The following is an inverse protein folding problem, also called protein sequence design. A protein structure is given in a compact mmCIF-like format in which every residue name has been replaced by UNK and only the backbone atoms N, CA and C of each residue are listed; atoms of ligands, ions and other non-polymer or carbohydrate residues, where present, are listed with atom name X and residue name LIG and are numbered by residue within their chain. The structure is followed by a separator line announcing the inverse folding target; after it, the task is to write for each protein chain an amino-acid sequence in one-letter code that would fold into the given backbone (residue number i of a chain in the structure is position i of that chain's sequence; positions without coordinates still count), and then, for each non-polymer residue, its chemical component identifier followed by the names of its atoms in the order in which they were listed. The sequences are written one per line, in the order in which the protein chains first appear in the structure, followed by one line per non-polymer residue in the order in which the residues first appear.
data_IF_867509549086
#
_entry.id   IF_867509549086
#
_cell.length_a   1.000
_cell.length_b   1.000
_cell.length_c   1.000
_cell.angle_alpha   90.00
_cell.angle_beta   90.00
_cell.angle_gamma   90.00
#
_symmetry.space_group_name_H-M   'P 1'
#
loop_
_entity.id
_entity.type
_entity.pdbx_description
1 polymer ?
#
# COMPACT_ATOMS: atom_id res chain seq x y z
N UNK A 1 -2.51 -9.25 -17.22
CA UNK A 1 -1.41 -10.21 -17.80
C UNK A 1 -1.43 -11.03 -16.26
N UNK A 2 -0.90 -12.21 -16.14
CA UNK A 2 -0.98 -13.18 -15.80
C UNK A 2 0.61 -13.45 -15.00
N UNK A 3 1.29 -13.39 -13.84
CA UNK A 3 2.42 -13.58 -13.70
C UNK A 3 2.84 -14.45 -12.86
N UNK A 4 3.31 -15.75 -12.29
CA UNK A 4 4.01 -16.50 -11.37
C UNK A 4 5.11 -16.27 -11.11
N UNK A 5 5.29 -16.77 -9.96
CA UNK A 5 7.10 -16.46 -9.36
C UNK A 5 7.44 -17.26 -8.51
N UNK A 6 8.94 -17.60 -8.23
CA UNK A 6 8.52 -18.45 -7.24
C UNK A 6 9.91 -17.42 -6.04
N UNK A 7 10.42 -16.47 -6.47
CA UNK A 7 10.90 -15.05 -5.81
C UNK A 7 10.74 -14.44 -5.75
N UNK A 8 11.64 -13.19 -6.01
CA UNK A 8 10.67 -11.54 -6.02
C UNK A 8 10.40 -11.37 -7.19
N UNK A 9 8.72 -11.53 -6.88
CA UNK A 9 7.99 -11.30 -8.31
C UNK A 9 7.51 -10.08 -7.97
N UNK A 10 7.20 -8.90 -9.37
CA UNK A 10 6.72 -7.88 -9.59
C UNK A 10 5.87 -8.36 -11.46
N UNK A 11 5.27 -7.30 -11.60
CA UNK A 11 4.44 -7.50 -12.81
C UNK A 11 5.75 -7.02 -14.04
N UNK A 12 6.18 -6.09 -13.42
CA UNK A 12 7.33 -5.36 -14.16
C UNK A 12 8.28 -5.70 -13.92
N UNK A 13 8.80 -5.69 -12.81
CA UNK A 13 10.60 -6.48 -12.11
C UNK A 13 10.28 -7.14 -11.13
N UNK A 14 10.91 -8.47 -10.71
CA UNK A 14 11.66 -8.97 -9.66
C UNK A 14 11.81 -7.87 -8.89
N UNK A 15 13.41 -7.26 -8.36
CA UNK A 15 14.02 -6.34 -8.08
C UNK A 15 14.14 -5.30 -9.16
N UNK A 16 13.66 -4.09 -8.16
CA UNK A 16 14.03 -2.67 -8.66
C UNK A 16 15.02 -2.15 -7.80
N UNK A 17 16.22 -1.71 -8.86
CA UNK A 17 17.79 -1.00 -7.80
C UNK A 17 17.77 0.21 -8.51
N UNK A 18 16.92 0.68 -9.37
CA UNK A 18 16.94 1.95 -10.67
C UNK A 18 15.60 2.88 -10.38
N UNK A 19 15.42 3.46 -11.14
CA UNK A 19 13.82 4.16 -11.08
C UNK A 19 12.76 3.44 -11.98
N UNK A 20 11.94 3.45 -11.47
CA UNK A 20 10.60 2.91 -12.26
C UNK A 20 9.29 4.30 -11.97
N UNK A 21 9.01 5.00 -12.94
CA UNK A 21 8.47 5.98 -12.95
C UNK A 21 7.06 6.34 -14.16
N UNK A 22 5.81 6.70 -13.85
CA UNK A 22 4.57 6.93 -14.60
C UNK A 22 4.35 5.14 -15.38
N UNK A 23 4.54 4.46 -14.46
CA UNK A 23 4.32 2.89 -14.53
C UNK A 23 3.46 2.15 -13.90
N UNK A 24 2.66 1.64 -14.74
CA UNK A 24 1.72 0.51 -13.79
C UNK A 24 1.38 -0.60 -14.32
N UNK A 25 0.40 -1.35 -13.42
CA UNK A 25 0.31 -2.91 -13.22
C UNK A 25 -1.50 -3.20 -13.76
N UNK A 26 -1.69 -4.35 -14.30
CA UNK A 26 -2.85 -4.81 -14.17
C UNK A 26 -3.25 -6.12 -14.16
N UNK A 27 -4.80 -7.03 -14.02
CA UNK A 27 -3.91 -8.13 -13.98
C UNK A 27 -3.84 -8.54 -12.68
N UNK A 28 -2.92 -10.15 -12.83
CA UNK A 28 -2.65 -11.11 -11.13
C UNK A 28 -1.48 -11.18 -11.45
N UNK A 29 -0.80 -11.03 -10.40
CA UNK A 29 0.62 -11.58 -9.60
C UNK A 29 0.45 -12.67 -9.08
N UNK A 30 1.12 -13.74 -9.04
CA UNK A 30 1.19 -14.47 -8.01
C UNK A 30 2.37 -14.93 -7.39
N UNK A 31 2.76 -15.13 -6.02
CA UNK A 31 4.00 -15.91 -5.87
C UNK A 31 3.60 -17.29 -5.88
N UNK A 32 4.20 -18.48 -6.59
CA UNK A 32 3.84 -19.55 -7.22
C UNK A 32 4.80 -20.13 -6.26
N UNK A 33 4.53 -21.20 -4.89
CA UNK A 33 5.77 -21.45 -4.03
C UNK A 33 5.52 -21.01 -2.16
N UNK A 34 4.53 -22.04 -1.64
CA UNK A 34 4.67 -22.54 -0.36
C UNK A 34 5.71 -22.83 0.20
N UNK A 35 6.80 -22.86 -0.52
CA UNK A 35 7.72 -23.27 0.33
C UNK A 35 8.22 -22.52 1.55
N UNK A 36 8.18 -22.46 2.77
CA UNK A 36 8.96 -22.49 4.11
C UNK A 36 10.41 -21.68 3.72
N UNK A 37 10.61 -20.66 3.49
CA UNK A 37 11.52 -20.00 3.06
C UNK A 37 12.30 -18.63 1.77
N UNK A 38 10.95 -19.21 1.09
CA UNK A 38 11.03 -17.98 0.39
C UNK A 38 11.26 -16.81 0.66
N UNK A 39 12.01 -15.91 0.32
CA UNK A 39 12.39 -14.42 1.14
C UNK A 39 11.54 -13.68 -0.07
N UNK A 40 11.42 -13.64 -1.16
CA UNK A 40 11.22 -12.70 -2.35
C UNK A 40 9.71 -12.12 -2.01
N UNK A 41 9.94 -10.75 -1.84
CA UNK A 41 8.51 -10.12 -1.80
C UNK A 41 7.27 -10.47 -3.02
N UNK A 42 6.29 -10.05 -3.11
CA UNK A 42 5.37 -10.26 -4.23
C UNK A 42 4.56 -8.87 -3.90
N UNK A 43 4.74 -7.94 -5.22
CA UNK A 43 3.96 -7.25 -5.29
C UNK A 43 3.67 -6.68 -6.25
N UNK A 44 2.57 -5.94 -6.85
CA UNK A 44 1.72 -5.84 -8.18
C UNK A 44 2.49 -4.89 -9.31
N UNK A 45 3.89 -4.24 -8.91
CA UNK A 45 4.65 -3.64 -10.05
C UNK A 45 5.83 -4.37 -9.52
N UNK A 46 6.55 -4.36 -8.15
CA UNK A 46 7.54 -4.91 -8.64
C UNK A 46 7.69 -6.01 -7.08
N UNK A 47 8.61 -6.65 -7.14
CA UNK A 47 8.43 -7.78 -6.06
C UNK A 47 10.02 -7.24 -5.00
N UNK A 48 10.54 -6.64 -5.13
CA UNK A 48 11.37 -5.75 -4.18
C UNK A 48 12.09 -4.61 -4.79
N UNK A 49 11.81 -3.32 -3.70
CA UNK A 49 12.50 -2.29 -4.13
C UNK A 49 13.62 -1.81 -3.56
N UNK A 50 14.49 -1.46 -4.01
CA UNK A 50 15.76 -0.76 -3.45
C UNK A 50 16.13 0.58 -4.34
N UNK A 51 15.44 0.77 -5.42
CA UNK A 51 15.65 2.12 -5.98
C UNK A 51 14.88 3.14 -5.54
N UNK A 52 13.91 3.92 -6.61
CA UNK A 52 12.84 4.86 -6.93
C UNK A 52 11.51 4.03 -7.54
N UNK A 53 10.77 4.55 -6.89
CA UNK A 53 9.26 3.99 -7.51
C UNK A 53 8.46 5.15 -7.50
N UNK A 54 8.41 5.90 -8.48
CA UNK A 54 7.63 7.17 -8.34
C UNK A 54 6.44 7.47 -9.20
N UNK A 55 5.02 8.29 -9.08
CA UNK A 55 4.28 8.07 -9.86
C UNK A 55 3.74 7.61 -10.89
N UNK A 56 3.24 5.96 -10.00
CA UNK A 56 3.11 4.83 -10.46
C UNK A 56 2.21 3.91 -10.16
N UNK A 57 1.28 3.07 -10.71
CA UNK A 57 0.53 2.50 -9.70
C UNK A 57 -0.02 0.93 -10.20
N UNK A 58 -0.53 0.27 -9.22
CA UNK A 58 -0.92 -0.92 -9.40
C UNK A 58 -2.54 -1.21 -8.80
N UNK A 59 -3.31 -1.58 -9.98
CA UNK A 59 -4.64 -2.22 -9.96
C UNK A 59 -4.62 -4.01 -10.08
N UNK A 60 -3.24 -4.23 -10.66
CA UNK A 60 -3.48 -6.00 -9.87
C UNK A 60 -4.14 -6.53 -8.65
N UNK A 61 -4.33 -7.55 -8.76
CA UNK A 61 -4.80 -8.67 -7.71
C UNK A 61 -2.93 -9.86 -7.35
N UNK A 62 -2.88 -9.25 -5.98
CA UNK A 62 -1.54 -9.51 -5.64
C UNK A 62 -1.46 -11.30 -4.58
N UNK A 63 -1.67 -12.38 -5.16
CA UNK A 63 -1.49 -13.36 -4.30
C UNK A 63 -0.15 -13.85 -3.63
N UNK A 64 0.32 -14.32 -2.60
CA UNK A 64 1.62 -14.65 -2.43
C UNK A 64 1.16 -15.27 -0.83
N UNK A 65 2.57 -15.89 -0.14
CA UNK A 65 2.95 -16.21 1.37
C UNK A 65 3.60 -15.32 2.35
N UNK A 66 4.37 -14.55 2.01
CA UNK A 66 5.47 -13.54 2.64
C UNK A 66 5.52 -12.20 2.00
N UNK A 67 5.34 -11.34 2.69
CA UNK A 67 6.06 -9.88 2.48
C UNK A 67 5.19 -10.00 0.91
N UNK A 68 3.57 -9.57 1.23
CA UNK A 68 2.99 -9.16 0.11
C UNK A 68 2.25 -7.67 0.16
N UNK A 69 2.30 -6.78 -0.90
CA UNK A 69 2.18 -5.70 -1.29
C UNK A 69 1.46 -5.71 -2.69
N UNK A 70 0.14 -4.73 -2.98
CA UNK A 70 -0.22 -4.16 -3.96
C UNK A 70 0.62 -3.76 -4.76
N UNK A 71 1.56 -2.74 -4.69
CA UNK A 71 3.08 -2.22 -5.43
C UNK A 71 4.07 -2.97 -5.32
N UNK A 72 4.69 -3.41 -4.44
CA UNK A 72 5.52 -3.79 -3.59
C UNK A 72 6.00 -4.65 -2.62
N UNK A 73 6.14 -5.93 -2.91
CA UNK A 73 6.35 -6.74 -1.45
C UNK A 73 7.48 -6.15 -0.02
N UNK A 74 8.69 -6.02 -0.74
CA UNK A 74 9.58 -5.58 0.26
C UNK A 74 9.75 -4.10 -0.27
N UNK A 75 10.42 -3.19 0.74
CA UNK A 75 10.69 -1.55 0.04
C UNK A 75 11.73 -1.61 1.13
N UNK A 76 12.85 -1.13 0.52
CA UNK A 76 14.17 -0.49 1.53
C UNK A 76 14.26 0.91 0.31
N UNK A 77 13.72 1.03 -0.33
CA UNK A 77 14.44 2.19 -1.42
C UNK A 77 13.08 3.77 -0.97
N UNK A 78 13.03 4.21 -2.11
CA UNK A 78 11.77 5.39 -2.23
C UNK A 78 10.39 5.31 -3.03
N UNK A 79 9.60 5.35 -1.85
CA UNK A 79 8.18 5.10 -2.67
C UNK A 79 7.38 6.59 -2.82
N UNK A 80 7.16 6.91 -3.95
CA UNK A 80 6.39 8.50 -3.86
C UNK A 80 5.08 8.72 -4.86
N UNK A 81 3.89 9.38 -4.60
CA UNK A 81 3.21 9.51 -5.39
C UNK A 81 2.74 8.21 -6.40
N UNK A 82 2.33 7.19 -5.98
CA UNK A 82 1.98 6.07 -5.97
C UNK A 82 0.66 5.59 -5.08
N UNK A 83 -0.48 4.73 -6.08
CA UNK A 83 -0.91 4.16 -5.21
C UNK A 83 -1.49 2.83 -5.79
N UNK A 84 -2.69 1.68 -4.70
CA UNK A 84 -3.19 0.71 -5.47
C UNK A 84 -4.42 0.45 -4.92
N UNK A 85 -4.92 -0.42 -5.65
CA UNK A 85 -6.33 -0.44 -5.72
C UNK A 85 -7.13 -2.02 -5.68
N UNK A 86 -6.11 -2.82 -6.30
CA UNK A 86 -6.35 -4.17 -6.04
C UNK A 86 -6.58 -5.21 -5.19
N UNK A 87 -6.89 -6.69 -4.97
CA UNK A 87 -7.08 -6.90 -3.90
C UNK A 87 -5.80 -7.91 -3.81
N UNK A 88 -5.56 -7.81 -2.76
CA UNK A 88 -4.14 -8.23 -1.84
C UNK A 88 -4.37 -9.19 -0.91
N UNK A 89 -3.80 -10.29 -0.98
CA UNK A 89 -3.85 -11.66 -0.18
C UNK A 89 -2.42 -11.97 -0.25
N UNK A 90 -2.22 -12.69 1.61
CA UNK A 90 -1.20 -12.79 1.90
C UNK A 90 -1.13 -13.83 3.44
N UNK A 91 -0.21 -14.16 3.70
CA UNK A 91 0.18 -15.03 5.44
C UNK A 91 1.09 -14.02 6.18
N UNK A 92 2.45 -13.29 6.07
CA UNK A 92 3.15 -13.09 7.12
C UNK A 92 3.69 -11.74 7.29
N UNK A 93 3.22 -11.12 6.10
CA UNK A 93 3.04 -9.31 6.16
C UNK A 93 2.24 -9.01 4.63
N UNK A 94 1.26 -8.31 4.98
CA UNK A 94 0.36 -8.11 3.69
C UNK A 94 0.09 -6.07 3.97
N UNK A 95 0.37 -5.98 3.09
CA UNK A 95 -0.08 -4.02 2.78
C UNK A 95 -0.61 -3.90 1.65
N UNK A 96 -2.08 -3.40 1.67
CA UNK A 96 -2.53 -2.54 0.51
C UNK A 96 -1.47 -1.98 -0.51
N UNK A 97 -0.33 -1.52 -0.09
CA UNK A 97 0.63 -0.83 -1.06
C UNK A 97 1.98 -1.68 -0.58
N UNK A 98 2.35 -1.54 0.13
CA UNK A 98 3.94 -2.36 0.83
C UNK A 98 3.96 -3.77 1.57
N UNK A 99 4.10 -4.53 1.06
CA UNK A 99 4.36 -5.65 2.39
C UNK A 99 4.89 -5.58 3.76
N UNK A 100 6.34 -4.91 3.46
CA UNK A 100 7.61 -4.49 4.45
C UNK A 100 7.92 -3.35 3.63
N UNK A 101 8.59 -2.47 4.57
CA UNK A 101 9.18 -1.37 4.57
C UNK A 101 9.77 -1.21 5.27
N UNK A 102 11.26 -1.83 5.05
CA UNK A 102 12.36 -1.66 6.20
C UNK A 102 13.53 -1.19 5.98
N UNK A 103 14.11 0.29 6.42
CA UNK A 103 14.29 1.18 6.36
C UNK A 103 14.37 2.09 5.07
N UNK A 104 13.40 1.43 4.49
CA UNK A 104 12.85 2.37 3.17
C UNK A 104 11.50 3.61 3.73
N UNK A 105 11.84 4.80 2.06
CA UNK A 105 10.62 5.58 2.72
C UNK A 105 9.46 5.43 1.73
N UNK A 106 8.54 5.73 2.69
CA UNK A 106 7.05 5.80 1.79
C UNK A 106 6.46 7.60 1.81
N UNK A 107 5.74 7.94 0.69
CA UNK A 107 5.51 10.02 1.04
C UNK A 107 4.61 9.90 0.42
N UNK A 108 3.51 10.21 0.36
CA UNK A 108 2.20 11.14 -0.65
C UNK A 108 1.75 9.66 -1.49
N UNK A 109 1.43 8.72 -0.47
CA UNK A 109 0.87 7.64 -1.47
C UNK A 109 -0.21 6.79 -0.74
N UNK A 110 -1.37 6.18 -1.51
CA UNK A 110 -2.29 5.67 -0.81
C UNK A 110 -2.57 4.58 -1.50
N UNK A 111 -3.91 3.49 -0.50
CA UNK A 111 -4.00 2.20 -0.69
C UNK A 111 -5.10 2.38 -0.83
N UNK A 112 -6.59 1.84 -1.90
CA UNK A 112 -7.87 1.32 -1.69
C UNK A 112 -8.40 0.19 -1.96
N UNK A 113 -6.60 -0.72 -1.56
CA UNK A 113 -6.72 -2.08 -2.14
C UNK A 113 -7.42 -3.17 -0.94
N UNK A 114 -8.38 -3.94 -1.11
CA UNK A 114 -8.64 -4.76 0.10
C UNK A 114 -7.52 -5.91 0.42
N UNK A 115 -7.45 -5.97 1.70
CA UNK A 115 -6.16 -6.63 2.10
C UNK A 115 -6.60 -7.72 2.63
N UNK A 116 -6.31 -8.94 2.73
CA UNK A 116 -6.49 -9.92 3.50
C UNK A 116 -5.55 -11.04 3.94
N UNK A 117 -4.76 -11.06 5.26
CA UNK A 117 -3.91 -11.65 6.12
C UNK A 117 -4.35 -12.96 6.38
N UNK A 118 -3.95 -13.93 6.26
CA UNK A 118 -4.16 -15.35 6.90
C UNK A 118 -3.68 -15.30 8.19
N UNK A 119 -2.48 -14.60 8.42
CA UNK A 119 -1.53 -15.12 10.14
C UNK A 119 -1.07 -13.46 10.63
N UNK A 120 0.34 -13.37 10.66
CA UNK A 120 0.52 -11.36 11.08
C UNK A 120 0.63 -10.65 10.04
N UNK A 121 0.70 -9.77 10.86
CA UNK A 121 0.73 -8.41 10.38
C UNK A 121 0.16 -8.20 9.22
N UNK A 122 -1.09 -7.52 8.75
CA UNK A 122 -2.00 -6.60 8.32
C UNK A 122 -2.07 -5.94 8.53
N UNK A 123 -2.02 -4.48 7.43
CA UNK A 123 -1.87 -3.38 7.14
C UNK A 123 -2.50 -2.70 6.15
N UNK A 124 -3.69 -1.90 6.37
CA UNK A 124 -4.22 -1.10 5.22
C UNK A 124 -3.44 -0.64 3.95
N UNK A 125 -1.95 -0.06 4.39
CA UNK A 125 -1.14 0.84 3.49
C UNK A 125 0.49 -0.37 3.56
N UNK A 126 0.47 -0.69 4.77
CA UNK A 126 1.88 -1.63 5.07
C UNK A 126 1.70 -2.73 5.98
N UNK A 127 1.92 -3.86 5.59
CA UNK A 127 2.04 -4.91 6.79
C UNK A 127 3.04 -4.63 7.90
N UNK A 128 4.49 -4.57 7.60
CA UNK A 128 5.17 -4.39 9.01
C UNK A 128 6.00 -3.27 7.86
N UNK A 129 6.38 -2.26 8.85
CA UNK A 129 7.01 -1.04 9.26
C UNK A 129 8.13 -0.50 10.46
N UNK A 130 9.42 -0.59 9.43
CA UNK A 130 10.85 0.02 10.29
C UNK A 130 11.15 0.67 9.62
N UNK A 131 10.68 1.89 8.15
CA UNK A 131 11.10 2.46 7.55
C UNK A 131 10.34 3.76 8.28
N UNK A 132 10.19 5.06 7.11
CA UNK A 132 9.10 6.03 7.08
C UNK A 132 8.12 6.12 6.35
N UNK A 133 6.75 6.64 7.15
CA UNK A 133 5.93 6.83 6.29
C UNK A 133 4.92 7.75 5.99
N UNK A 134 4.76 9.12 5.56
CA UNK A 134 4.24 10.13 5.56
C UNK A 134 3.40 10.45 4.41
N UNK A 135 2.93 11.64 4.91
CA UNK A 135 1.34 11.96 3.94
C UNK A 135 0.70 11.02 2.93
N UNK A 136 0.46 9.80 3.80
CA UNK A 136 0.19 8.56 3.34
C UNK A 136 -1.18 8.24 3.70
N UNK A 137 -2.36 7.34 3.27
CA UNK A 137 -3.86 6.58 3.71
C UNK A 137 -3.99 5.23 2.87
N UNK A 138 -4.70 4.53 3.84
CA UNK A 138 -5.52 3.60 3.35
C UNK A 138 -7.18 3.35 3.59
N UNK A 139 -7.63 3.00 2.58
CA UNK A 139 -8.88 3.40 2.48
C UNK A 139 -10.06 2.16 2.15
N UNK A 140 -9.04 1.07 2.07
CA UNK A 140 -9.88 -0.19 1.65
C UNK A 140 -10.24 -1.39 2.71
N UNK A 141 -11.14 -2.30 2.99
CA UNK A 141 -11.25 -3.55 3.57
C UNK A 141 -10.50 -3.83 4.21
N UNK A 142 -10.17 -4.75 5.29
CA UNK A 142 -8.78 -5.13 5.88
C UNK A 142 -9.63 -6.76 6.64
N UNK A 143 -8.97 -7.26 6.03
CA UNK A 143 -9.30 -8.86 7.03
C UNK A 143 -7.79 -9.19 7.65
N UNK A 144 -7.56 -9.65 8.50
CA UNK A 144 -6.23 -10.11 9.47
C UNK A 144 -6.38 -11.07 10.31
N UNK A 145 -5.22 -11.85 11.15
CA UNK A 145 -6.01 -12.68 11.86
C UNK A 145 -4.69 -11.91 13.32
N UNK A 146 -3.25 -11.48 13.21
CA UNK A 146 -2.78 -11.34 13.75
C UNK A 146 -2.51 -9.76 13.84
N UNK A 147 -2.04 -8.57 15.01
CA UNK A 147 -1.40 -7.71 14.29
C UNK A 147 -2.28 -6.88 13.18
N UNK A 148 -3.15 -6.61 13.26
CA UNK A 148 -4.30 -5.64 12.75
C UNK A 148 -3.93 -4.25 12.35
N UNK A 149 -3.80 -3.94 11.63
CA UNK A 149 -3.96 -1.90 11.58
C UNK A 149 -4.69 -1.68 10.82
N UNK A 150 -5.44 -0.28 10.66
CA UNK A 150 -5.60 0.34 9.39
C UNK A 150 -4.77 0.96 8.62
N UNK A 151 -3.27 1.56 8.78
CA UNK A 151 -2.40 1.89 8.39
C UNK A 151 -1.32 0.90 8.06
N UNK A 152 -1.23 0.60 9.33
CA UNK A 152 0.20 -0.19 9.37
C UNK A 152 -0.41 -1.94 10.20
N UNK A 153 0.28 -2.57 9.79
CA UNK A 153 -0.03 -3.71 10.59
C UNK A 153 0.66 -4.34 11.76
N UNK A 154 2.20 -4.01 11.35
CA UNK A 154 2.88 -3.92 12.46
C UNK A 154 4.31 -2.77 12.93
N UNK A 155 4.52 -1.96 13.93
CA UNK A 155 5.27 -0.82 13.34
C UNK A 155 6.59 -1.44 14.53
N UNK A 156 7.47 -1.40 13.78
CA UNK A 156 8.63 -2.22 14.67
C UNK A 156 9.86 -0.57 14.52
N UNK A 157 9.49 0.01 15.22
CA UNK A 157 10.39 1.56 15.85
C UNK A 157 10.14 1.94 14.41
N UNK A 158 9.40 2.18 12.91
CA UNK A 158 9.12 2.74 12.30
C UNK A 158 8.60 4.00 12.45
N UNK A 159 8.84 5.33 11.52
CA UNK A 159 8.74 6.53 12.06
C UNK A 159 7.06 6.99 11.22
N UNK A 160 6.30 7.59 11.91
CA UNK A 160 5.04 8.05 10.98
C UNK A 160 4.17 8.71 11.19
N UNK A 161 3.97 9.90 10.24
CA UNK A 161 3.68 11.45 10.30
C UNK A 161 2.79 11.67 8.90
N UNK A 162 1.81 12.08 9.66
CA UNK A 162 0.50 12.72 9.07
C UNK A 162 -0.28 11.55 8.36
N UNK A 163 -0.33 10.40 8.72
CA UNK A 163 -1.14 9.29 8.27
C UNK A 163 -2.77 9.23 8.52
N UNK A 164 -3.11 8.43 7.55
CA UNK A 164 -4.59 8.45 7.98
C UNK A 164 -5.45 7.12 7.15
N UNK A 165 -6.35 6.18 7.94
CA UNK A 165 -7.09 5.33 7.84
C UNK A 165 -8.03 5.28 7.73
N UNK A 166 -9.80 4.95 6.85
CA UNK A 166 -10.43 5.11 6.92
C UNK A 166 -11.27 3.69 8.09
N UNK A 167 -11.62 3.88 8.83
CA UNK A 167 -11.80 3.14 9.94
C UNK A 167 -13.26 2.15 9.87
N UNK A 168 -14.21 2.96 9.16
CA UNK A 168 -15.37 2.58 8.73
C UNK A 168 -15.30 1.23 7.42
N UNK A 169 -14.48 1.69 6.64
CA UNK A 169 -14.09 0.89 5.26
C UNK A 169 -13.66 -0.69 6.45
N UNK A 170 -12.24 -0.36 7.03
CA UNK A 170 -11.34 -1.11 7.62
C UNK A 170 -11.73 -2.16 8.28
N UNK A 171 -12.94 -1.95 9.24
CA UNK A 171 -13.70 -2.22 9.91
C UNK A 171 -12.17 -2.37 11.50
N UNK A 172 -11.35 -1.37 11.04
CA UNK A 172 -10.18 -1.54 12.52
C UNK A 172 -10.17 -0.52 13.21
N UNK A 173 -10.92 -0.13 14.06
CA UNK A 173 -10.34 1.27 15.00
C UNK A 173 -9.20 1.39 15.85
N UNK A 174 -8.40 0.69 15.75
CA UNK A 174 -6.60 0.86 15.98
C UNK A 174 -5.92 0.57 14.99
N UNK A 175 -4.60 1.77 14.36
CA UNK A 175 -3.97 1.94 13.23
C UNK A 175 -2.69 2.07 14.15
N UNK A 176 -1.98 1.32 14.18
CA UNK A 176 -0.34 1.60 14.15
C UNK A 176 0.24 2.57 13.35
N UNK A 177 0.59 3.56 13.35
CA UNK A 177 1.35 4.13 12.77
C UNK A 177 0.47 5.23 11.73
N UNK A 178 -0.85 5.12 12.02
CA UNK A 178 -1.48 5.97 11.10
C UNK A 178 -2.93 6.75 12.07
N UNK A 179 -3.56 7.90 11.76
CA UNK A 179 -4.65 8.22 12.60
C UNK A 179 -6.14 7.85 11.62
N UNK A 180 -7.33 7.20 12.67
CA UNK A 180 -8.31 6.61 11.92
C UNK A 180 -9.13 7.49 12.01
N UNK A 181 -10.13 7.71 11.05
CA UNK A 181 -10.76 8.46 10.51
C UNK A 181 -12.06 8.12 9.97
N UNK A 182 -13.52 8.38 10.14
CA UNK A 182 -14.66 7.96 9.46
C UNK A 182 -14.60 8.06 7.86
N UNK A 183 -15.65 7.42 6.75
CA UNK A 183 -15.30 7.92 5.60
C UNK A 183 -15.60 9.11 5.36
N UNK A 184 -16.59 10.07 6.12
CA UNK A 184 -16.91 11.04 5.33
C UNK A 184 -15.83 12.36 5.98
N UNK A 185 -14.90 12.30 7.57
CA UNK A 185 -13.67 12.81 7.68
C UNK A 185 -12.74 12.55 6.63
N UNK A 186 -12.58 11.33 5.85
CA UNK A 186 -11.47 11.16 5.25
C UNK A 186 -11.90 11.73 3.67
N UNK A 187 -13.04 12.39 3.52
CA UNK A 187 -13.17 13.08 2.13
C UNK A 187 -13.72 14.38 2.28
N UNK A 188 -13.08 15.16 3.03
CA UNK A 188 -12.77 16.30 3.68
C UNK A 188 -11.41 16.27 3.96
N UNK A 189 -10.98 17.95 3.03
CA UNK A 189 -9.32 18.24 2.56
C UNK A 189 -9.00 18.67 4.13
N UNK A 190 -10.06 19.44 5.12
CA UNK A 190 -9.60 20.07 6.54
C UNK A 190 -8.79 18.73 7.34
N UNK A 191 -9.47 17.27 7.09
CA UNK A 191 -8.31 16.71 7.78
C UNK A 191 -7.16 16.16 7.69
N UNK A 192 -6.48 16.26 6.61
CA UNK A 192 -5.23 16.20 5.93
C UNK A 192 -4.68 17.24 5.84
N UNK A 193 -4.33 17.71 7.25
CA UNK A 193 -3.64 18.51 8.15
C UNK A 193 -2.08 18.23 7.00
N UNK A 194 -1.41 19.31 6.83
CA UNK A 194 -0.27 19.80 6.43
C UNK A 194 0.06 18.70 5.18
N UNK A 195 -0.76 18.10 4.38
CA UNK A 195 -0.68 17.88 2.99
C UNK A 195 -1.10 19.18 1.70
N UNK A 196 -0.50 19.10 1.24
CA UNK A 196 -0.36 20.12 -0.59
C UNK A 196 -1.49 19.74 -0.89
N UNK A 197 -1.98 20.13 -0.82
CA UNK A 197 -3.70 20.39 -1.85
C UNK A 197 -3.46 21.44 -3.02
N UNK A 198 -2.19 22.30 -2.55
CA UNK A 198 -1.87 22.91 -4.01
C UNK A 198 -1.64 22.09 -5.20
N UNK A 199 -0.31 21.26 -4.91
CA UNK A 199 0.50 20.59 -5.81
C UNK A 199 0.53 19.42 -6.04
N UNK A 200 0.04 18.67 -4.86
CA UNK A 200 0.09 17.26 -4.55
C UNK A 200 -0.94 16.31 -4.37
N UNK A 201 -2.20 16.75 -3.95
CA UNK A 201 -3.57 15.97 -3.65
C UNK A 201 -4.38 16.94 -4.37
N UNK A 202 -5.47 16.38 -4.31
CA UNK A 202 -6.84 16.63 -4.84
C UNK A 202 -8.04 15.99 -3.92
N UNK A 203 -9.22 17.15 -3.83
CA UNK A 203 -10.17 15.97 -3.50
C UNK A 203 -11.22 16.46 -3.80
N UNK A 204 -12.36 15.98 -4.34
CA UNK A 204 -13.81 16.30 -4.85
C UNK A 204 -14.54 16.44 -3.28
N UNK A 205 -14.33 17.44 -3.22
CA UNK A 205 -14.85 17.95 -1.33
C UNK A 205 -16.33 16.70 -0.97
N UNK A 206 -16.33 15.99 0.01
CA UNK A 206 -17.73 15.54 0.27
C UNK A 206 -17.80 14.10 -0.47
N UNK A 207 -17.04 14.06 -1.32
CA UNK A 207 -17.09 12.85 -2.68
C UNK A 207 -16.13 11.65 -2.81
N UNK A 208 -14.64 12.36 -2.82
CA UNK A 208 -13.60 11.55 -3.07
C UNK A 208 -12.46 11.31 -1.66
N UNK A 209 -12.14 10.19 -1.71
CA UNK A 209 -11.00 10.49 -0.92
C UNK A 209 -9.33 11.32 -1.73
N UNK A 210 -8.70 11.91 -0.93
CA UNK A 210 -7.77 12.42 -1.75
C UNK A 210 -6.86 11.40 -2.58
N UNK A 211 -6.91 12.55 -3.72
CA UNK A 211 -5.71 11.80 -4.97
C UNK A 211 -5.32 12.50 -5.82
N UNK A 212 -4.03 12.10 -6.28
CA UNK A 212 -2.84 12.12 -6.44
C UNK A 212 -2.77 13.37 -8.16
N UNK A 213 -2.57 14.48 -8.01
CA UNK A 213 -2.68 15.59 -8.90
C UNK A 213 -2.09 14.52 -10.48
N UNK A 214 -0.76 14.13 -10.19
CA UNK A 214 -0.02 14.18 -11.11
C UNK A 214 0.15 12.53 -12.08
N UNK A 215 -0.66 11.87 -11.15
CA UNK A 215 -1.38 10.45 -11.92
C UNK A 215 -2.94 9.76 -11.19
N UNK A 216 -4.04 10.61 -11.79
CA UNK A 216 -4.77 10.04 -11.20
C UNK A 216 -5.63 9.21 -11.39
N UNK A 217 -6.35 8.38 -10.49
CA UNK A 217 -7.02 7.05 -10.32
C UNK A 217 -8.31 7.42 -11.09
N UNK A 218 -8.95 6.69 -11.77
CA UNK A 218 -10.18 6.68 -12.41
C UNK A 218 -11.07 5.75 -12.45
N UNK A 219 -12.39 5.81 -11.93
CA UNK A 219 -13.02 6.66 -11.42
C UNK A 219 -12.21 7.35 -10.36
N UNK A 220 -12.19 8.48 -9.68
CA UNK A 220 -11.65 8.92 -8.04
C UNK A 220 -11.87 7.92 -7.14
N UNK A 221 -11.23 7.84 -5.92
CA UNK A 221 -11.24 6.50 -5.16
C UNK A 221 -12.73 7.44 -4.35
N UNK A 222 -13.50 6.30 -3.95
CA UNK A 222 -14.52 6.22 -2.90
C UNK A 222 -15.54 7.32 -3.26
N UNK A 223 -15.30 7.19 -4.99
CA UNK A 223 -16.88 7.14 -5.85
C UNK A 223 -17.61 6.35 -6.10
N UNK A 224 -18.76 6.15 -6.19
CA UNK A 224 -19.46 5.07 -7.09
C UNK A 224 -19.46 5.88 -8.49
#
# INVERSE_FOLDING_TARGET
MNVNGYGSTGALVGENKGTITNSYSVGNVTGAGLVTGSTGGIGGLAGNNYGTISSSWSTANVTGNRDIGGLVGGNTGFIKYCYTSGNVQGSFAVGGLAGSNQNGTITNSYSTSNVKGSDQRTGGLVGHNNGTITNSYAAGSIQGVYYVGGLVGYNDYGTTTNNYCDIQKSGITTSAGGTGKTTVQMKQQATFINWDFTNTWAVDEGKSYPYLRTNEQKPHPGTN
#
